data_IF_151832000436
#
_entry.id   IF_151832000436
#
_cell.length_a   1.000
_cell.length_b   1.000
_cell.length_c   1.000
_cell.angle_alpha   90.00
_cell.angle_beta   90.00
_cell.angle_gamma   90.00
#
_symmetry.space_group_name_H-M   'P 1'
#
loop_
_entity.id
_entity.type
_entity.pdbx_description
1 polymer ?
#
# COMPACT_ATOMS: atom_id res chain seq x y z
N UNK A 1 9.27 -13.28 20.94
CA UNK A 1 10.04 -12.39 20.39
C UNK A 1 10.47 -12.72 18.95
N UNK A 2 9.49 -12.11 18.25
CA UNK A 2 9.81 -12.85 16.48
C UNK A 2 10.64 -11.13 16.68
N UNK A 3 11.70 -11.29 15.91
CA UNK A 3 12.41 -10.06 15.39
C UNK A 3 12.43 -10.01 14.27
N UNK A 4 11.47 -9.09 14.18
CA UNK A 4 10.77 -8.32 12.90
C UNK A 4 11.99 -8.02 12.01
N UNK A 5 12.32 -8.60 10.40
CA UNK A 5 13.43 -8.50 9.58
C UNK A 5 12.73 -7.45 8.51
N UNK A 6 13.77 -6.50 8.50
CA UNK A 6 13.30 -5.98 6.92
C UNK A 6 14.24 -6.04 5.69
N UNK A 7 14.08 -6.32 4.61
CA UNK A 7 14.61 -5.73 3.71
C UNK A 7 14.56 -4.52 3.15
N UNK A 8 16.25 -3.71 2.97
CA UNK A 8 15.93 -2.52 2.04
C UNK A 8 15.74 -2.41 0.20
N UNK A 9 14.64 -1.74 0.35
CA UNK A 9 14.68 -1.46 -1.06
C UNK A 9 14.31 -0.07 -1.41
N UNK A 10 14.71 0.31 -2.33
CA UNK A 10 14.69 1.97 -3.18
C UNK A 10 14.22 2.78 -2.36
N UNK A 11 14.89 2.61 -0.66
CA UNK A 11 15.12 3.53 0.08
C UNK A 11 14.34 3.50 1.12
N UNK A 12 13.12 2.37 1.40
CA UNK A 12 12.47 2.03 1.92
C UNK A 12 12.85 0.54 2.67
N UNK A 13 12.25 0.34 4.16
CA UNK A 13 12.08 -0.46 4.59
C UNK A 13 10.92 -1.85 4.90
N UNK A 14 10.97 -2.81 4.28
CA UNK A 14 9.94 -3.68 3.99
C UNK A 14 9.98 -4.86 5.05
N UNK A 15 8.83 -5.46 5.74
CA UNK A 15 8.87 -6.22 6.56
C UNK A 15 9.32 -7.25 5.66
N UNK A 16 9.67 -8.39 6.45
CA UNK A 16 10.35 -9.63 5.30
C UNK A 16 9.13 -10.31 5.15
N UNK A 17 8.09 -10.80 5.60
CA UNK A 17 6.89 -11.42 5.20
C UNK A 17 6.19 -10.50 4.21
N UNK A 18 5.75 -9.16 4.52
CA UNK A 18 5.67 -8.46 3.52
C UNK A 18 6.21 -8.15 2.01
N UNK A 19 7.36 -8.64 2.45
CA UNK A 19 8.20 -8.42 1.15
C UNK A 19 8.39 -9.78 -0.02
N UNK A 20 8.38 -11.17 1.18
CA UNK A 20 7.93 -12.06 0.22
C UNK A 20 6.81 -12.45 -0.36
N UNK A 21 6.08 -11.82 0.21
CA UNK A 21 3.89 -12.19 0.05
C UNK A 21 4.49 -11.17 -1.46
N UNK A 22 4.63 -10.14 -1.32
CA UNK A 22 4.83 -9.16 -2.90
C UNK A 22 5.59 -10.27 -4.04
N UNK A 23 7.01 -10.50 -3.71
CA UNK A 23 7.60 -11.56 -4.57
C UNK A 23 6.94 -12.30 -5.28
N UNK A 24 6.62 -13.71 -4.46
CA UNK A 24 6.03 -14.96 -4.24
C UNK A 24 4.51 -14.61 -4.89
N UNK A 25 3.61 -14.02 -4.37
CA UNK A 25 2.20 -13.85 -5.03
C UNK A 25 1.82 -12.85 -5.47
N UNK A 26 2.34 -11.62 -5.31
CA UNK A 26 1.49 -10.07 -6.25
C UNK A 26 2.46 -10.05 -7.75
N UNK A 27 3.91 -10.15 -7.37
CA UNK A 27 4.70 -9.81 -8.74
C UNK A 27 4.76 -11.14 -9.72
N UNK A 28 4.44 -12.26 -9.98
CA UNK A 28 4.28 -13.68 -10.44
C UNK A 28 4.14 -12.70 -12.12
N UNK A 29 4.18 -11.77 -12.23
CA UNK A 29 4.22 -11.31 -13.56
C UNK A 29 4.70 -9.70 -13.90
N UNK A 30 5.04 -9.59 -12.56
CA UNK A 30 5.75 -8.03 -12.93
C UNK A 30 6.96 -8.26 -12.80
N UNK A 31 7.84 -6.93 -12.78
CA UNK A 31 9.01 -7.01 -12.30
C UNK A 31 9.12 -6.15 -10.79
N UNK A 32 9.76 -7.01 -10.22
CA UNK A 32 9.59 -6.49 -8.53
C UNK A 32 10.40 -5.53 -8.48
N UNK A 33 11.49 -4.98 -9.43
CA UNK A 33 12.08 -3.33 -9.20
C UNK A 33 11.24 -2.43 -9.37
N UNK A 34 10.39 -2.60 -10.82
CA UNK A 34 9.12 -1.38 -10.58
C UNK A 34 8.17 -1.58 -9.62
N UNK A 35 7.88 -2.77 -9.11
CA UNK A 35 7.24 -2.43 -7.91
C UNK A 35 7.72 -1.67 -6.68
N UNK A 36 8.95 -1.60 -6.28
CA UNK A 36 9.42 -1.72 -5.37
C UNK A 36 9.90 0.62 -5.70
N UNK A 37 9.83 0.74 -7.18
CA UNK A 37 10.05 1.97 -7.27
C UNK A 37 8.96 2.55 -7.02
N UNK A 38 7.65 2.01 -7.69
CA UNK A 38 6.49 2.71 -7.49
C UNK A 38 5.96 2.91 -6.19
N UNK A 39 6.33 1.96 -5.11
CA UNK A 39 6.12 2.33 -3.27
C UNK A 39 6.86 3.70 -3.30
N UNK A 40 8.18 3.28 -3.14
CA UNK A 40 9.10 3.82 -2.89
C UNK A 40 8.34 5.88 -3.46
N UNK A 41 8.12 5.89 -4.86
CA UNK A 41 7.87 7.04 -5.58
C UNK A 41 6.47 7.62 -4.73
N UNK A 42 5.15 6.56 -4.78
CA UNK A 42 3.91 7.07 -3.74
C UNK A 42 4.44 7.55 -2.62
N UNK A 43 5.24 7.23 -1.55
CA UNK A 43 5.79 7.49 -0.44
C UNK A 43 6.49 8.86 -0.27
N UNK A 44 7.24 9.29 -1.46
CA UNK A 44 7.33 10.36 -1.70
C UNK A 44 6.30 11.56 -1.66
N UNK A 45 5.41 11.04 -2.86
CA UNK A 45 4.62 12.08 -3.21
C UNK A 45 3.05 12.24 -2.75
N UNK A 46 2.67 10.69 -1.83
CA UNK A 46 1.75 10.99 -0.69
C UNK A 46 1.66 10.84 0.62
N UNK A 47 3.19 11.04 0.89
CA UNK A 47 3.77 10.45 2.73
C UNK A 47 3.10 11.48 3.32
N UNK A 48 4.09 12.38 3.44
CA UNK A 48 3.51 14.15 3.81
C UNK A 48 2.40 14.08 3.50
N UNK A 49 1.23 14.25 3.25
CA UNK A 49 -0.52 14.07 2.52
C UNK A 49 -0.96 13.41 3.84
N UNK A 50 -0.64 12.26 3.70
CA UNK A 50 -1.40 11.11 4.45
C UNK A 50 -0.77 11.14 5.88
N UNK A 51 0.09 11.61 5.95
CA UNK A 51 0.84 11.76 7.68
C UNK A 51 0.34 12.84 8.91
N UNK A 52 -0.06 14.29 7.80
CA UNK A 52 -0.41 15.45 8.17
C UNK A 52 -1.97 14.86 8.46
N UNK A 53 -2.90 14.04 8.33
CA UNK A 53 -4.02 13.89 8.78
C UNK A 53 -4.31 12.85 9.59
N UNK A 54 -3.86 13.48 11.15
CA UNK A 54 -4.14 12.59 12.31
C UNK A 54 -4.09 11.69 12.68
N UNK A 55 -2.71 10.77 12.52
CA UNK A 55 -2.51 9.45 12.71
C UNK A 55 -2.40 9.50 14.46
N UNK A 56 -3.56 8.71 15.33
CA UNK A 56 -3.04 8.38 16.64
C UNK A 56 -1.95 7.00 16.65
N UNK A 57 -1.22 7.38 17.91
CA UNK A 57 -0.30 6.09 18.19
C UNK A 57 -1.29 4.74 17.76
N UNK A 58 -2.17 4.27 17.94
CA UNK A 58 -3.02 3.45 18.29
C UNK A 58 -3.75 3.00 16.81
N UNK A 59 -3.62 3.77 15.69
CA UNK A 59 -4.11 3.19 14.65
C UNK A 59 -3.43 2.89 13.61
N UNK A 60 -2.60 1.61 13.93
CA UNK A 60 -1.81 0.71 12.85
C UNK A 60 -1.91 -0.44 12.53
N UNK A 61 -1.92 -0.19 11.58
CA UNK A 61 -2.61 -1.62 10.54
C UNK A 61 -1.15 -2.71 10.60
N UNK A 62 -1.47 -3.78 11.20
CA UNK A 62 -0.27 -4.61 12.02
C UNK A 62 -0.61 -5.51 10.18
N UNK A 63 0.95 -5.62 10.16
CA UNK A 63 1.67 -6.64 8.68
C UNK A 63 0.78 -7.95 8.52
N UNK A 64 0.65 -8.46 10.24
CA UNK A 64 -0.48 -10.33 9.88
C UNK A 64 -1.76 -9.54 9.29
N UNK A 65 -2.28 -8.88 9.94
CA UNK A 65 -3.78 -7.95 9.30
C UNK A 65 -3.78 -7.86 7.73
N UNK A 66 -2.87 -7.02 7.44
CA UNK A 66 -2.56 -6.66 6.05
C UNK A 66 -2.66 -8.03 5.36
N UNK A 67 -1.58 -9.20 5.23
CA UNK A 67 -1.24 -10.40 4.87
C UNK A 67 -2.41 -11.45 4.83
N UNK A 68 -2.84 -11.56 6.31
CA UNK A 68 -4.40 -11.81 5.92
C UNK A 68 -6.11 -11.50 5.18
N UNK A 69 -5.61 -10.60 4.94
CA UNK A 69 -6.99 -9.87 3.91
C UNK A 69 -6.34 -9.88 2.94
N UNK A 70 -5.63 -10.11 2.30
CA UNK A 70 -5.03 -10.26 0.62
C UNK A 70 -5.10 -12.12 0.05
N UNK A 71 -4.64 -12.59 1.11
CA UNK A 71 -4.88 -13.80 1.21
C UNK A 71 -6.32 -14.63 1.34
N UNK A 72 -6.79 -14.00 1.96
CA UNK A 72 -8.53 -14.52 2.18
C UNK A 72 -8.96 -13.57 1.10
N UNK A 73 -8.80 -12.85 0.58
CA UNK A 73 -9.09 -11.55 -0.17
C UNK A 73 -10.38 -11.16 -0.31
N UNK A 74 -10.03 -10.98 1.89
CA UNK A 74 -10.97 -9.87 2.24
C UNK A 74 -10.04 -8.87 1.74
N UNK A 75 -10.81 -7.86 1.16
CA UNK A 75 -10.02 -6.31 1.31
C UNK A 75 -9.93 -5.87 2.21
N UNK A 76 -8.68 -5.23 2.90
CA UNK A 76 -8.79 -4.33 4.14
C UNK A 76 -9.78 -2.95 3.99
N UNK A 77 -10.61 -2.74 5.12
CA UNK A 77 -10.83 -1.66 4.76
C UNK A 77 -9.62 -0.31 5.29
N UNK A 78 -9.27 -0.08 4.26
CA UNK A 78 -8.22 1.36 4.53
C UNK A 78 -8.30 2.36 4.41
N UNK A 79 -9.06 3.06 5.45
CA UNK A 79 -9.51 4.79 4.98
C UNK A 79 -7.83 5.76 4.86
N UNK A 80 -7.45 6.35 4.24
CA UNK A 80 -6.99 6.95 3.31
C UNK A 80 -5.74 7.92 4.48
N UNK A 81 -6.61 8.34 5.40
CA UNK A 81 -6.12 9.16 6.68
C UNK A 81 -6.35 8.54 7.96
N UNK A 82 -6.59 7.23 8.45
CA UNK A 82 -6.27 6.92 9.16
C UNK A 82 -5.43 6.13 9.73
N UNK A 83 -4.73 4.83 9.05
CA UNK A 83 -4.08 4.15 9.56
C UNK A 83 -2.45 4.49 8.82
N UNK A 84 -1.39 4.20 9.93
CA UNK A 84 -0.31 3.39 9.16
C UNK A 84 0.44 2.06 9.42
N UNK A 85 1.00 1.43 8.61
CA UNK A 85 1.85 0.02 9.30
C UNK A 85 2.99 -0.03 9.07
N UNK A 86 3.89 -0.81 10.41
CA UNK A 86 4.65 -1.00 10.13
C UNK A 86 5.62 -2.06 9.20
N UNK A 87 4.90 -2.01 8.41
CA UNK A 87 4.82 -3.29 7.21
C UNK A 87 6.07 -2.90 6.06
N UNK A 88 5.74 -1.18 6.17
CA UNK A 88 6.93 -0.36 5.76
C UNK A 88 7.64 0.82 6.12
N UNK A 89 8.93 0.95 6.17
CA UNK A 89 9.37 2.56 6.68
C UNK A 89 10.03 2.95 5.41
N UNK A 90 9.86 4.42 5.75
CA UNK A 90 10.22 5.23 4.83
C UNK A 90 11.92 5.48 5.60
N UNK A 91 12.58 5.90 4.40
CA UNK A 91 14.38 6.66 4.44
C UNK A 91 14.49 7.04 5.92
N UNK A 92 13.60 7.53 6.51
CA UNK A 92 13.82 8.05 8.38
C UNK A 92 12.61 6.99 9.44
N UNK A 93 12.64 5.95 8.97
CA UNK A 93 12.29 4.78 9.94
C UNK A 93 10.88 5.32 10.34
N UNK A 94 10.17 5.88 9.49
CA UNK A 94 8.60 6.50 10.04
C UNK A 94 7.43 5.57 9.12
N UNK A 95 7.19 4.97 9.85
CA UNK A 95 5.34 4.32 9.31
C UNK A 95 4.86 5.13 8.52
N UNK A 96 4.72 3.69 7.32
CA UNK A 96 4.41 4.13 5.85
C UNK A 96 2.73 4.33 5.86
N UNK A 97 2.14 5.25 5.53
CA UNK A 97 0.21 5.00 5.41
C UNK A 97 0.19 3.63 5.25
N UNK A 98 -0.67 3.23 5.57
CA UNK A 98 -1.45 1.89 4.84
C UNK A 98 -2.27 2.29 3.58
N UNK A 99 -2.58 3.18 3.23
CA UNK A 99 -3.13 3.57 2.30
C UNK A 99 -2.52 3.27 1.30
N UNK A 100 -1.01 3.68 1.15
CA UNK A 100 -0.03 4.01 0.37
C UNK A 100 0.25 2.24 -0.23
N UNK A 101 0.68 1.39 0.81
CA UNK A 101 0.70 0.27 0.68
C UNK A 101 -0.41 -0.58 0.20
N UNK A 102 -2.17 -0.40 0.38
CA UNK A 102 -2.66 -1.47 0.50
C UNK A 102 -3.26 -0.55 -1.60
N UNK A 103 -3.07 0.67 -1.65
CA UNK A 103 -3.15 0.63 -3.17
C UNK A 103 -2.06 0.20 -3.97
N UNK A 104 -1.20 -0.11 -3.39
CA UNK A 104 0.07 -0.81 -4.48
C UNK A 104 -0.56 -2.18 -4.88
N UNK A 105 -0.55 -2.73 -3.62
CA UNK A 105 -0.97 -4.67 -3.59
C UNK A 105 -2.53 -4.68 -4.23
N UNK A 106 -3.29 -3.89 -3.94
CA UNK A 106 -4.62 -3.74 -4.87
C UNK A 106 -4.40 -3.76 -5.88
N UNK A 107 -3.78 -2.39 -6.96
CA UNK A 107 -3.02 -2.28 -8.41
C UNK A 107 -2.25 -4.17 -8.63
N UNK A 108 -1.70 -4.49 -7.66
CA UNK A 108 -0.62 -5.57 -7.92
C UNK A 108 -1.77 -6.82 -8.14
N UNK A 109 -2.81 -7.03 -7.24
CA UNK A 109 -3.65 -8.05 -6.98
C UNK A 109 -4.69 -8.51 -8.07
N UNK A 110 -5.23 -6.98 -8.37
CA UNK A 110 -6.13 -6.90 -8.99
C UNK A 110 -7.56 -6.56 -8.37
N UNK A 111 -7.19 -6.23 -7.06
CA UNK A 111 -8.06 -5.99 -5.95
C UNK A 111 -9.04 -4.93 -6.06
N UNK A 112 -10.18 -4.29 -6.40
CA UNK A 112 -10.67 -2.98 -6.55
C UNK A 112 -11.39 -2.34 -5.16
N UNK A 113 -11.09 -1.19 -5.06
CA UNK A 113 -11.44 -0.82 -3.96
C UNK A 113 -12.28 0.48 -3.83
N UNK A 114 -13.18 1.36 -3.36
CA UNK A 114 -14.51 2.09 -3.47
C UNK A 114 -14.30 3.11 -2.35
N UNK A 115 -12.82 3.41 -1.89
CA UNK A 115 -12.68 4.16 -0.71
C UNK A 115 -13.12 6.09 -1.34
N UNK A 116 -13.69 6.88 -0.97
CA UNK A 116 -13.82 7.96 -1.91
C UNK A 116 -12.93 9.09 -1.91
N UNK A 117 -12.17 8.77 -0.82
CA UNK A 117 -10.97 9.74 -0.90
C UNK A 117 -9.36 9.34 -1.42
N UNK A 118 -9.44 7.29 -2.39
CA UNK A 118 -8.27 7.09 -2.31
C UNK A 118 -7.91 7.20 -3.92
N UNK A 119 -8.80 7.83 -4.74
CA UNK A 119 -8.63 7.84 -6.28
C UNK A 119 -6.97 8.14 -6.73
N UNK A 120 -6.74 9.29 -6.84
CA UNK A 120 -5.33 9.82 -6.81
C UNK A 120 -4.19 8.98 -6.54
N UNK A 121 -4.29 8.25 -5.48
CA UNK A 121 -3.10 7.71 -4.84
C UNK A 121 -3.05 6.18 -6.09
N UNK A 122 -4.42 5.64 -5.98
CA UNK A 122 -4.34 4.62 -6.80
C UNK A 122 -4.25 4.67 -8.29
N UNK A 123 -5.40 5.74 -8.89
CA UNK A 123 -4.57 6.07 -10.17
C UNK A 123 -2.82 6.43 -10.58
N UNK A 124 -2.37 6.71 -9.67
CA UNK A 124 -0.83 7.05 -9.72
C UNK A 124 -0.40 5.38 -9.39
N UNK A 125 -0.54 4.51 -8.72
CA UNK A 125 -0.24 3.12 -8.43
C UNK A 125 -0.24 2.56 -9.78
N UNK A 126 -1.69 2.78 -10.60
CA UNK A 126 -1.76 2.13 -11.66
C UNK A 126 -0.46 2.57 -12.66
N UNK A 127 -0.26 3.81 -12.54
CA UNK A 127 0.35 4.63 -13.70
C UNK A 127 1.73 3.93 -13.93
N UNK A 128 1.88 4.05 -12.56
CA UNK A 128 3.57 3.46 -11.86
C UNK A 128 3.97 2.31 -12.30
N UNK A 129 2.39 1.36 -12.15
CA UNK A 129 2.86 -0.50 -12.14
C UNK A 129 2.67 -1.15 -13.90
N UNK A 130 2.19 0.31 -14.46
CA UNK A 130 1.41 -0.02 -15.78
C UNK A 130 0.46 -0.30 -16.36
N UNK A 131 -0.78 -0.27 -15.15
CA UNK A 131 -1.93 -1.74 -14.59
C UNK A 131 -3.41 -0.22 -14.37
N UNK A 132 -4.19 -0.75 -14.96
CA UNK A 132 -5.59 -0.49 -14.82
C UNK A 132 -5.77 -0.07 -13.11
N UNK A 133 -6.25 1.07 -13.37
CA UNK A 133 -6.88 1.79 -12.21
C UNK A 133 -7.48 1.10 -11.00
N UNK A 134 -7.63 0.51 -9.74
CA UNK A 134 -8.41 -0.70 -9.29
C UNK A 134 -9.21 0.13 -8.07
N UNK A 135 -9.52 2.21 -8.35
CA UNK A 135 -10.29 2.32 -7.57
C UNK A 135 -11.62 2.53 -8.29
N UNK A 136 -12.27 2.15 -8.27
CA UNK A 136 -13.71 2.63 -8.52
C UNK A 136 -14.31 3.85 -7.80
N UNK A 137 -14.18 4.21 -8.70
CA UNK A 137 -14.88 6.07 -8.93
C UNK A 137 -16.24 5.70 -9.12
N UNK A 138 -17.57 6.03 -8.12
CA UNK A 138 -18.73 6.20 -8.24
C UNK A 138 -18.97 6.91 -8.82
N UNK A 139 -18.73 6.87 -10.45
CA UNK A 139 -20.16 8.01 -11.24
C UNK A 139 -21.04 8.11 -10.98
N UNK A 140 -21.29 9.59 -10.27
CA UNK A 140 -22.85 9.70 -10.27
C UNK A 140 -23.00 9.37 -11.83
N UNK A 141 -23.73 8.31 -12.32
CA UNK A 141 -24.53 8.49 -12.86
C UNK A 141 -25.68 9.12 -13.44
N UNK A 142 -25.44 10.57 -13.96
CA UNK A 142 -25.89 11.42 -14.64
C UNK A 142 -27.06 10.92 -15.32
N UNK A 143 -28.04 9.88 -14.72
CA UNK A 143 -29.75 9.81 -15.83
C UNK A 143 -30.48 10.32 -15.09
#
# INVERSE_FOLDING_TARGET
MTTTSFTRQDGLFIDANLHQFIEEQLCTKANTTETYQALATLVDEFGCKCRKTKHQPDDVLEVDTLLNAYQLKNHPLCHVDAQTTEAVLDEYCCQVPAIIVVALMDTLSGTQCDEPQAHEIYHRAAQLTNRPCMHRVKTASAA
#
